data_IF_903959560694
#
_entry.id   IF_903959560694
#
_cell.length_a   1.000
_cell.length_b   1.000
_cell.length_c   1.000
_cell.angle_alpha   90.00
_cell.angle_beta   90.00
_cell.angle_gamma   90.00
#
_symmetry.space_group_name_H-M   'P 1'
#
loop_
_entity.id
_entity.type
_entity.pdbx_description
1 polymer ?
#
# COMPACT_ATOMS: atom_id res chain seq x y z
N UNK A 1 -5.88 -13.65 24.02
CA UNK A 1 -6.26 -13.96 22.68
C UNK A 1 -4.92 -13.47 22.13
N UNK A 2 -4.17 -14.06 21.46
CA UNK A 2 -2.87 -13.82 20.44
C UNK A 2 -2.86 -12.07 19.72
N UNK A 3 -2.03 -11.69 20.49
CA UNK A 3 -1.62 -9.98 19.83
C UNK A 3 -0.72 -10.27 18.16
N UNK A 4 -1.01 -11.38 17.38
CA UNK A 4 -0.09 -12.08 16.08
C UNK A 4 -0.63 -11.17 14.89
N UNK A 5 -1.23 -10.12 14.84
CA UNK A 5 -2.33 -9.52 14.11
C UNK A 5 -1.69 -8.20 13.63
N UNK A 6 -1.43 -8.25 12.23
CA UNK A 6 -1.30 -6.25 11.89
C UNK A 6 -2.23 -6.01 10.87
N UNK A 7 -2.52 -4.55 11.02
CA UNK A 7 -3.21 -3.94 10.04
C UNK A 7 -2.75 -3.37 9.15
N UNK A 8 -3.38 -3.42 8.18
CA UNK A 8 -3.19 -2.47 7.00
C UNK A 8 -4.19 -1.25 6.09
N UNK A 9 -3.86 -0.40 6.18
CA UNK A 9 -5.21 0.71 5.81
C UNK A 9 -5.10 1.08 5.03
N UNK A 10 -6.23 1.33 3.76
CA UNK A 10 -6.01 2.03 2.86
C UNK A 10 -7.27 3.49 3.31
N UNK A 11 -7.25 4.27 2.04
CA UNK A 11 -7.90 5.61 2.24
C UNK A 11 -9.02 5.78 1.02
N UNK A 12 -9.66 3.88 1.71
CA UNK A 12 -11.44 4.21 0.62
C UNK A 12 -12.22 3.99 2.03
N UNK A 13 -13.52 5.36 1.48
CA UNK A 13 -14.48 5.92 2.25
C UNK A 13 -14.64 5.36 3.64
N UNK A 14 -15.48 4.28 3.25
CA UNK A 14 -16.62 3.21 3.69
C UNK A 14 -15.77 2.14 4.32
N UNK A 15 -14.42 2.77 5.32
CA UNK A 15 -13.72 1.55 5.83
C UNK A 15 -14.28 1.26 7.70
N UNK A 16 -14.52 -0.01 7.62
CA UNK A 16 -14.67 -0.32 9.08
C UNK A 16 -13.47 -0.35 10.30
N UNK A 17 -13.55 0.34 10.99
CA UNK A 17 -12.64 0.20 12.21
C UNK A 17 -12.42 -1.19 13.06
N UNK A 18 -11.46 -1.57 12.71
CA UNK A 18 -11.22 -3.61 12.98
C UNK A 18 -11.19 -3.19 14.56
N UNK A 19 -12.05 -4.14 15.44
CA UNK A 19 -12.33 -4.55 16.55
C UNK A 19 -11.48 -5.98 16.91
N UNK A 20 -10.18 -6.03 16.08
CA UNK A 20 -9.21 -6.85 16.88
C UNK A 20 -7.91 -6.53 17.47
N UNK A 21 -7.18 -7.40 18.46
CA UNK A 21 -6.15 -6.84 18.82
C UNK A 21 -4.94 -7.03 18.11
N UNK A 22 -3.76 -6.32 17.69
CA UNK A 22 -3.06 -5.94 16.97
C UNK A 22 -1.77 -5.14 17.43
N UNK A 23 -0.42 -5.16 16.81
CA UNK A 23 0.63 -4.39 17.55
C UNK A 23 1.13 -3.54 16.62
N UNK A 24 0.80 -3.38 15.46
CA UNK A 24 1.40 -2.65 14.13
C UNK A 24 0.61 -2.45 13.09
N UNK A 25 0.29 -1.13 12.61
CA UNK A 25 -0.61 -0.96 11.49
C UNK A 25 0.51 0.15 10.70
N UNK A 26 0.34 -0.45 9.29
CA UNK A 26 0.46 0.09 8.25
C UNK A 26 -0.02 0.93 7.87
N UNK A 27 -0.32 2.08 7.53
CA UNK A 27 -1.18 3.17 6.92
C UNK A 27 -0.61 3.81 5.48
N UNK A 28 -1.57 3.76 4.21
CA UNK A 28 -1.03 4.34 2.81
C UNK A 28 -1.50 5.45 2.95
N UNK A 29 -0.68 6.49 2.83
CA UNK A 29 -0.68 7.60 2.18
C UNK A 29 -1.83 8.37 3.45
N UNK A 30 -2.77 9.04 3.15
CA UNK A 30 -3.51 9.80 3.75
C UNK A 30 -4.28 9.16 5.28
N UNK A 31 -4.66 7.34 5.03
CA UNK A 31 -4.77 6.69 5.73
C UNK A 31 -4.28 6.54 7.22
N UNK A 32 -3.39 7.42 7.46
CA UNK A 32 -2.57 7.61 8.46
C UNK A 32 -3.02 8.29 10.22
N UNK A 33 -4.13 8.91 9.15
CA UNK A 33 -5.06 9.88 9.87
C UNK A 33 -6.09 9.35 10.47
N UNK A 34 -6.63 8.18 10.09
CA UNK A 34 -7.57 6.84 10.88
C UNK A 34 -6.74 6.28 11.73
N UNK A 35 -5.28 5.66 11.66
CA UNK A 35 -4.77 5.26 12.40
C UNK A 35 -4.44 5.78 13.68
N UNK A 36 -4.67 6.89 13.79
CA UNK A 36 -4.70 7.92 15.10
C UNK A 36 -5.95 7.31 16.07
N UNK A 37 -7.29 6.52 15.76
CA UNK A 37 -8.29 6.47 16.21
C UNK A 37 -7.80 5.03 17.37
N UNK A 38 -7.18 3.92 16.23
CA UNK A 38 -6.53 2.88 17.11
C UNK A 38 -5.37 3.18 18.27
N UNK A 39 -4.92 4.02 17.77
CA UNK A 39 -3.51 5.07 18.78
C UNK A 39 -4.19 5.40 19.96
N UNK A 40 -5.37 5.77 19.87
CA UNK A 40 -6.24 6.23 21.21
C UNK A 40 -7.30 4.97 21.82
N UNK A 41 -6.85 4.13 21.47
CA UNK A 41 -7.72 2.57 22.28
C UNK A 41 -6.40 1.59 22.91
N UNK A 42 -5.37 1.71 22.08
CA UNK A 42 -3.76 1.02 22.79
C UNK A 42 -2.93 2.03 22.40
N UNK A 43 -2.35 2.91 23.03
CA UNK A 43 -1.49 3.85 22.89
C UNK A 43 0.00 3.12 22.66
N UNK A 44 0.54 1.69 22.47
CA UNK A 44 1.47 0.74 22.44
C UNK A 44 1.44 0.35 20.99
N UNK A 45 0.29 0.83 19.93
CA UNK A 45 0.53 0.79 18.70
C UNK A 45 1.38 1.63 18.39
N UNK A 46 2.39 0.43 16.96
CA UNK A 46 3.46 1.02 16.34
C UNK A 46 2.78 1.50 15.08
N UNK A 47 2.55 3.06 14.58
CA UNK A 47 2.05 3.40 13.40
C UNK A 47 3.33 3.98 12.22
N UNK A 48 3.29 2.57 11.14
CA UNK A 48 3.77 3.14 9.95
C UNK A 48 3.65 3.58 8.76
N UNK A 49 3.71 4.94 8.93
CA UNK A 49 3.14 5.48 7.86
C UNK A 49 3.59 4.92 6.38
N UNK A 50 3.11 4.92 5.03
CA UNK A 50 3.67 4.49 4.04
C UNK A 50 3.26 5.43 2.71
N UNK A 51 3.79 6.05 2.12
CA UNK A 51 3.67 7.06 1.23
C UNK A 51 4.68 7.18 0.12
N UNK A 52 3.54 7.43 -1.35
CA UNK A 52 4.83 7.56 -2.22
C UNK A 52 5.43 8.95 -2.77
N UNK A 53 6.52 8.90 -2.41
CA UNK A 53 7.65 10.15 -2.88
C UNK A 53 6.66 11.51 -3.32
N UNK A 54 5.93 11.26 -4.18
CA UNK A 54 5.43 12.41 -5.03
C UNK A 54 3.72 12.80 -4.35
N UNK A 55 3.17 11.48 -3.74
CA UNK A 55 2.22 11.81 -3.18
C UNK A 55 2.46 12.28 -1.39
N UNK A 56 3.63 12.64 -1.48
CA UNK A 56 3.86 12.88 -0.02
C UNK A 56 4.33 14.41 -0.35
N UNK A 57 4.52 15.02 -1.64
CA UNK A 57 5.51 16.02 -2.08
C UNK A 57 4.21 17.30 -2.76
N UNK A 58 3.68 16.45 -3.50
CA UNK A 58 2.29 16.90 -4.19
C UNK A 58 1.01 16.62 -3.89
N UNK A 59 0.90 16.19 -3.00
CA UNK A 59 -0.84 15.90 -2.80
C UNK A 59 -0.31 16.45 -1.75
N UNK A 60 -0.55 17.82 -1.15
CA UNK A 60 -1.27 18.68 0.31
C UNK A 60 -2.09 17.66 1.30
N UNK A 61 -2.89 17.01 0.85
CA UNK A 61 -4.27 16.52 1.61
C UNK A 61 -3.74 15.33 2.41
N UNK A 62 -2.38 14.66 1.68
CA UNK A 62 -1.63 13.52 2.41
C UNK A 62 -0.28 14.07 2.93
N UNK A 63 0.35 14.83 2.54
CA UNK A 63 1.34 15.36 3.67
C UNK A 63 1.22 16.65 4.28
N UNK A 64 -0.22 16.87 4.65
CA UNK A 64 -0.70 17.63 5.66
C UNK A 64 -1.02 16.45 7.17
N UNK A 65 -1.91 15.72 6.28
CA UNK A 65 -2.49 14.39 7.67
C UNK A 65 -1.31 13.56 7.93
N UNK A 66 0.07 13.22 7.24
CA UNK A 66 1.01 12.14 7.74
C UNK A 66 1.94 13.10 8.56
N UNK A 67 1.50 14.14 8.49
CA UNK A 67 2.90 15.18 9.28
C UNK A 67 1.74 15.56 10.40
N UNK A 68 1.06 15.83 10.28
CA UNK A 68 -0.40 16.05 11.94
C UNK A 68 -0.55 14.55 12.87
N UNK A 69 -0.38 13.00 11.83
CA UNK A 69 -0.51 12.15 12.83
C UNK A 69 0.56 11.63 13.66
N UNK A 70 1.93 12.31 13.15
CA UNK A 70 3.38 11.95 13.79
C UNK A 70 3.77 10.23 13.99
N UNK A 71 3.79 9.80 12.89
CA UNK A 71 3.37 8.11 12.81
C UNK A 71 5.08 7.98 13.40
N UNK A 72 5.18 6.76 14.23
CA UNK A 72 6.21 6.33 14.56
C UNK A 72 7.52 6.03 13.47
N UNK A 73 6.58 5.64 12.31
CA UNK A 73 7.83 5.85 11.60
C UNK A 73 7.28 5.68 9.92
N UNK A 74 7.66 6.67 9.21
CA UNK A 74 7.51 7.42 7.73
C UNK A 74 8.60 6.17 6.60
N UNK A 75 7.55 5.69 5.58
CA UNK A 75 8.45 4.96 4.30
C UNK A 75 7.96 5.76 3.20
N UNK A 76 8.85 5.60 2.41
CA UNK A 76 8.48 6.94 1.55
C UNK A 76 8.96 5.80 0.53
N UNK A 77 8.12 5.44 -0.48
CA UNK A 77 8.38 4.86 -1.83
C UNK A 77 8.80 5.36 -3.27
N UNK A 78 9.52 5.05 -4.24
CA UNK A 78 10.36 5.71 -5.32
C UNK A 78 10.68 6.94 -5.42
N UNK A 79 11.30 7.26 -4.13
CA UNK A 79 12.60 8.57 -4.19
C UNK A 79 13.08 8.28 -2.63
N UNK A 80 13.63 9.69 -2.78
CA UNK A 80 14.70 9.74 -1.13
C UNK A 80 14.13 10.95 -0.47
N UNK A 81 14.21 11.20 0.54
CA UNK A 81 13.11 12.47 1.14
C UNK A 81 14.56 13.12 2.33
N UNK A 82 14.53 13.64 2.77
CA UNK A 82 14.86 14.24 3.75
C UNK A 82 13.79 13.92 5.27
N UNK A 83 14.01 13.75 6.62
CA UNK A 83 12.99 13.65 6.91
C UNK A 83 12.77 15.24 7.50
N UNK A 84 11.21 15.22 7.43
CA UNK A 84 10.73 16.43 7.40
C UNK A 84 11.11 17.39 8.88
N UNK A 85 10.93 18.14 8.82
CA UNK A 85 10.95 18.84 10.80
C UNK A 85 9.90 18.86 11.24
N UNK A 86 8.40 18.57 10.73
CA UNK A 86 7.65 18.56 11.27
C UNK A 86 7.05 17.62 12.37
N UNK A 87 7.96 15.77 11.91
CA UNK A 87 7.76 15.01 12.28
C UNK A 87 8.43 14.76 13.77
N UNK A 88 7.81 13.62 14.37
CA UNK A 88 8.88 13.60 15.89
C UNK A 88 9.90 13.34 15.47
N UNK A 89 11.19 13.97 16.21
CA UNK A 89 12.62 13.76 16.57
C UNK A 89 12.55 11.91 16.75
N UNK A 90 11.65 11.00 17.19
CA UNK A 90 11.86 9.72 17.40
C UNK A 90 11.40 9.25 16.04
N UNK A 91 10.65 9.99 15.09
CA UNK A 91 9.92 8.88 14.00
C UNK A 91 11.25 8.18 12.88
N UNK A 92 11.06 6.95 12.80
CA UNK A 92 11.88 6.79 12.42
C UNK A 92 11.65 6.53 10.75
N UNK A 93 12.77 6.93 9.75
CA UNK A 93 12.66 7.57 8.02
C UNK A 93 13.28 6.19 7.41
N UNK A 94 12.32 5.79 6.28
CA UNK A 94 12.71 4.82 5.72
C UNK A 94 12.57 5.13 3.93
N UNK A 95 13.43 4.86 3.16
CA UNK A 95 13.71 5.73 2.04
C UNK A 95 13.51 4.07 1.29
N UNK A 96 12.88 4.25 0.08
CA UNK A 96 12.92 3.02 -1.43
C UNK A 96 12.96 3.68 -3.15
N UNK A 97 14.14 4.15 -2.64
CA UNK A 97 14.28 3.90 -3.83
C UNK A 97 13.60 3.19 -5.29
N UNK A 98 13.51 3.54 -6.70
CA UNK A 98 12.71 2.67 -6.98
C UNK A 98 13.87 1.11 -7.65
N UNK A 99 14.75 1.41 -7.34
CA UNK A 99 15.62 0.35 -8.04
C UNK A 99 15.58 -0.89 -6.52
N UNK A 100 15.65 0.04 -4.84
CA UNK A 100 15.45 -0.67 -4.10
C UNK A 100 13.69 -1.44 -3.76
N UNK A 101 12.69 -0.76 -4.68
CA UNK A 101 11.54 -0.88 -4.58
C UNK A 101 11.66 -2.10 -5.34
N UNK A 102 12.00 -2.52 -6.13
CA UNK A 102 11.76 -3.42 -7.17
C UNK A 102 12.62 -4.35 -6.63
N UNK A 103 13.54 -4.29 -5.99
CA UNK A 103 14.18 -5.95 -5.55
C UNK A 103 13.69 -5.91 -4.31
N UNK A 104 13.18 -5.24 -3.23
CA UNK A 104 11.83 -5.62 -2.50
C UNK A 104 10.82 -6.83 -3.17
N UNK A 105 10.21 -5.88 -4.16
CA UNK A 105 8.67 -6.32 -4.72
C UNK A 105 9.03 -7.73 -5.12
N UNK A 106 10.26 -8.57 -6.11
CA UNK A 106 10.33 -9.48 -6.99
C UNK A 106 9.86 -10.50 -5.92
N UNK A 107 10.39 -10.60 -5.02
CA UNK A 107 9.86 -12.12 -3.80
C UNK A 107 8.77 -12.17 -3.81
N UNK A 108 7.81 -11.61 -3.86
CA UNK A 108 6.47 -11.71 -3.43
C UNK A 108 5.68 -12.37 -4.51
N UNK A 109 6.22 -12.53 -5.91
CA UNK A 109 5.05 -12.94 -6.83
C UNK A 109 5.46 -14.28 -7.49
N UNK A 110 4.61 -15.35 -7.83
CA UNK A 110 4.79 -16.20 -8.94
C UNK A 110 5.54 -15.73 -9.78
N UNK A 111 6.87 -15.98 -10.45
CA UNK A 111 7.87 -15.81 -11.39
C UNK A 111 8.55 -14.00 -11.03
N UNK A 112 8.50 -13.99 -9.71
CA UNK A 112 9.56 -12.87 -9.38
C UNK A 112 9.28 -11.40 -10.17
N UNK A 113 10.29 -11.29 -10.80
CA UNK A 113 10.84 -10.06 -11.52
C UNK A 113 10.34 -10.46 -12.81
N UNK A 114 9.57 -10.93 -13.79
CA UNK A 114 9.07 -11.16 -14.71
C UNK A 114 7.60 -10.95 -14.91
N UNK A 115 7.15 -11.25 -13.24
CA UNK A 115 5.76 -11.05 -13.01
C UNK A 115 5.70 -8.77 -13.06
N UNK A 116 6.62 -8.66 -12.19
CA UNK A 116 6.77 -7.07 -12.61
C UNK A 116 6.80 -6.61 -14.15
N UNK A 117 8.00 -7.02 -14.88
CA UNK A 117 7.48 -6.83 -16.16
C UNK A 117 6.41 -6.45 -16.59
N UNK A 118 5.41 -8.19 -16.98
CA UNK A 118 4.46 -7.77 -17.33
C UNK A 118 3.29 -6.87 -16.85
N UNK A 119 3.72 -6.72 -15.39
CA UNK A 119 2.64 -5.78 -15.05
C UNK A 119 2.23 -4.62 -15.72
N UNK A 120 3.80 -3.61 -16.20
CA UNK A 120 3.64 -2.61 -16.99
C UNK A 120 2.84 -3.19 -18.15
N UNK A 121 2.29 -4.13 -18.86
CA UNK A 121 1.67 -4.02 -19.59
C UNK A 121 0.14 -3.66 -19.67
N UNK A 122 0.22 -3.71 -18.92
CA UNK A 122 -1.52 -3.31 -17.64
C UNK A 122 -1.78 -2.08 -17.27
N UNK A 123 -0.05 -1.16 -17.63
CA UNK A 123 -0.32 0.39 -17.48
C UNK A 123 -0.87 1.14 -18.26
N UNK A 124 -2.25 1.13 -18.75
CA UNK A 124 -2.97 1.83 -19.62
C UNK A 124 -4.09 1.93 -20.03
N UNK A 125 -5.01 2.39 -20.74
CA UNK A 125 -6.35 2.02 -20.88
C UNK A 125 -7.03 1.26 -22.02
N UNK A 126 -5.97 1.07 -22.75
CA UNK A 126 -6.02 -0.06 -23.59
C UNK A 126 -4.80 -0.97 -24.28
N UNK A 127 -4.39 -1.68 -25.13
CA UNK A 127 -3.26 -2.79 -25.12
C UNK A 127 -2.26 -1.74 -25.78
N UNK A 128 -2.34 -0.80 -26.94
CA UNK A 128 -1.21 -0.14 -27.61
C UNK A 128 -0.80 0.89 -26.56
N UNK A 129 -1.39 1.80 -25.77
CA UNK A 129 -0.83 2.28 -24.78
C UNK A 129 -0.17 1.38 -23.41
N UNK A 130 -0.32 0.21 -23.37
CA UNK A 130 0.39 -0.89 -22.41
C UNK A 130 1.71 -1.14 -23.18
N UNK A 131 1.70 -0.94 -24.18
CA UNK A 131 3.38 -1.43 -25.00
C UNK A 131 3.76 -0.31 -25.36
N UNK A 132 3.57 0.83 -25.46
CA UNK A 132 4.31 2.46 -25.54
C UNK A 132 4.53 2.13 -23.92
N UNK A 133 3.98 2.45 -23.11
CA UNK A 133 4.56 2.59 -21.70
C UNK A 133 5.30 1.54 -21.28
N UNK A 134 5.10 0.13 -21.66
CA UNK A 134 6.19 -0.80 -21.37
C UNK A 134 7.71 -1.02 -21.85
N UNK A 135 7.63 -0.37 -23.37
CA UNK A 135 8.45 0.06 -24.37
C UNK A 135 9.49 1.64 -23.33
N UNK A 136 8.51 2.75 -23.42
CA UNK A 136 9.03 3.48 -22.16
C UNK A 136 9.78 3.06 -20.97
N UNK A 137 9.21 2.49 -19.87
CA UNK A 137 9.27 1.91 -18.40
C UNK A 137 10.42 1.12 -18.91
N UNK A 138 11.15 0.40 -19.17
CA UNK A 138 11.79 -1.04 -19.35
C UNK A 138 12.97 -0.72 -20.52
N UNK A 139 12.55 -0.29 -21.94
CA UNK A 139 13.15 -0.32 -22.80
C UNK A 139 14.31 1.21 -22.61
N UNK A 140 13.50 2.35 -22.38
CA UNK A 140 14.09 3.60 -21.98
C UNK A 140 14.37 4.16 -20.46
N UNK A 141 14.47 2.77 -19.99
CA UNK A 141 14.59 3.08 -18.45
C UNK A 141 13.98 3.33 -17.44
N UNK A 142 13.16 4.19 -17.81
CA UNK A 142 12.37 4.91 -16.75
C UNK A 142 11.51 4.40 -15.62
N UNK A 143 11.84 3.19 -15.94
CA UNK A 143 11.90 2.35 -14.27
C UNK A 143 10.91 2.06 -14.62
N UNK A 144 10.29 0.66 -13.99
CA UNK A 144 8.83 0.24 -13.71
C UNK A 144 8.07 0.89 -12.31
N UNK A 145 6.64 1.05 -12.78
CA UNK A 145 6.04 1.68 -12.02
C UNK A 145 5.76 1.19 -11.06
N UNK A 146 5.43 -0.27 -10.84
CA UNK A 146 5.67 -1.09 -9.37
C UNK A 146 3.83 -0.91 -8.79
N UNK A 147 3.80 -1.62 -7.97
CA UNK A 147 2.69 -1.86 -7.28
C UNK A 147 2.16 -0.48 -6.82
N UNK A 148 0.79 -0.25 -6.35
CA UNK A 148 0.37 1.78 -5.40
C UNK A 148 0.57 1.37 -3.99
N UNK A 149 0.68 2.41 -3.33
CA UNK A 149 0.65 2.58 -2.11
C UNK A 149 0.53 1.72 -1.26
N UNK A 150 -0.87 1.07 -1.44
CA UNK A 150 -1.68 0.44 -0.45
C UNK A 150 -1.26 -0.66 -0.76
N UNK A 151 -1.16 -1.43 -1.82
CA UNK A 151 -0.54 -2.07 -1.79
C UNK A 151 0.67 -3.09 -1.45
N UNK A 152 1.70 -1.36 -1.62
CA UNK A 152 3.30 -1.83 -1.53
C UNK A 152 3.24 -2.05 0.23
N UNK A 153 2.12 -1.47 1.43
CA UNK A 153 1.97 -0.99 2.34
C UNK A 153 1.81 -2.88 3.11
N UNK A 154 1.06 -3.90 2.10
CA UNK A 154 0.39 -5.00 2.39
C UNK A 154 2.13 -6.01 2.37
N UNK A 155 2.90 -5.57 1.31
CA UNK A 155 3.78 -6.38 1.18
C UNK A 155 4.80 -5.42 2.10
N UNK A 156 5.02 -4.88 2.70
CA UNK A 156 5.59 -4.29 4.12
C UNK A 156 5.27 -4.97 5.27
N UNK A 157 4.16 -5.22 5.54
CA UNK A 157 3.65 -5.66 6.63
C UNK A 157 4.00 -7.42 6.45
N UNK A 158 4.16 -8.23 5.19
CA UNK A 158 3.84 -9.37 5.24
C UNK A 158 5.39 -9.97 5.45
N UNK A 159 6.35 -8.55 4.85
CA UNK A 159 7.93 -8.89 4.98
C UNK A 159 7.89 -8.46 6.33
N UNK A 160 8.10 -7.83 7.28
CA UNK A 160 8.47 -7.48 8.22
C UNK A 160 7.71 -8.49 9.36
N UNK A 161 6.31 -8.87 9.03
CA UNK A 161 5.96 -9.83 10.57
C UNK A 161 5.66 -11.51 9.50
N UNK A 162 6.63 -12.17 9.47
CA UNK A 162 6.72 -13.30 8.73
C UNK A 162 5.64 -14.51 9.21
N UNK A 163 5.42 -14.38 10.65
CA UNK A 163 4.42 -15.04 11.47
C UNK A 163 2.79 -14.59 12.07
N UNK A 164 3.04 -13.48 11.42
CA UNK A 164 1.56 -12.73 11.70
C UNK A 164 0.59 -12.78 10.98
N UNK A 165 -0.81 -12.58 11.08
CA UNK A 165 -1.87 -12.12 10.28
C UNK A 165 -1.50 -11.02 9.86
N UNK A 166 -2.22 -11.02 8.58
CA UNK A 166 -2.53 -9.19 8.22
C UNK A 166 -3.90 -8.96 7.46
N UNK A 167 -4.08 -8.13 8.23
CA UNK A 167 -5.54 -7.63 7.95
C UNK A 167 -5.97 -6.38 7.27
N UNK A 168 -6.45 -6.15 6.04
CA UNK A 168 -6.44 -5.35 5.07
C UNK A 168 -7.93 -4.86 5.42
N UNK A 169 -7.19 -3.56 5.22
CA UNK A 169 -9.06 -2.62 5.41
C UNK A 169 -8.92 -1.42 4.42
N UNK A 170 -9.61 -0.77 3.40
CA UNK A 170 -9.93 0.53 3.30
C UNK A 170 -8.68 0.11 1.50
N UNK A 171 -7.93 -0.90 1.32
CA UNK A 171 -7.83 -1.00 -0.12
C UNK A 171 -8.98 -1.71 -0.87
N UNK A 172 -8.67 -0.80 -1.75
CA UNK A 172 -9.94 -0.80 -2.63
C UNK A 172 -9.46 -2.09 -4.11
N UNK A 173 -9.62 -2.16 -4.99
CA UNK A 173 -9.43 -3.30 -5.79
C UNK A 173 -10.69 -2.11 -7.10
N UNK A 174 -11.98 -1.96 -6.65
CA UNK A 174 -12.40 -1.78 -7.63
C UNK A 174 -12.54 0.08 -7.30
N UNK A 175 -13.53 0.31 -8.17
CA UNK A 175 -14.12 1.80 -8.23
C UNK A 175 -14.77 2.63 -6.74
N UNK A 176 -14.02 3.56 -6.13
CA UNK A 176 -14.25 4.04 -5.04
C UNK A 176 -13.37 4.98 -4.29
N UNK A 177 -13.45 5.89 -4.55
CA UNK A 177 -12.66 7.20 -4.03
C UNK A 177 -11.54 7.25 -3.26
N UNK A 178 -10.32 8.34 -2.56
CA UNK A 178 -10.46 8.59 -1.25
C UNK A 178 -11.37 9.44 -0.48
N UNK A 179 -11.36 8.85 1.31
CA UNK A 179 -12.15 9.48 2.25
C UNK A 179 -11.85 11.00 2.05
N UNK A 180 -11.01 11.61 1.80
CA UNK A 180 -10.70 12.71 1.62
C UNK A 180 -10.37 13.76 0.28
N UNK A 181 -11.01 12.80 -0.78
CA UNK A 181 -11.27 13.41 -1.87
C UNK A 181 -12.70 12.37 -2.78
N UNK A 182 -13.53 11.99 -2.48
CA UNK A 182 -14.67 11.67 -2.71
C UNK A 182 -14.75 11.92 -4.42
N UNK A 183 -14.51 12.96 -5.17
CA UNK A 183 -14.65 13.64 -7.03
C UNK A 183 -13.82 13.37 -7.38
N UNK A 184 -12.36 12.82 -6.80
CA UNK A 184 -11.25 12.29 -8.21
C UNK A 184 -11.40 11.58 -8.45
N UNK A 185 -11.57 11.44 -9.84
CA UNK A 185 -12.08 10.60 -10.59
C UNK A 185 -10.49 10.82 -11.22
N UNK A 186 -9.36 10.35 -10.85
CA UNK A 186 -7.72 10.61 -11.43
C UNK A 186 -8.09 9.50 -12.30
N UNK A 187 -7.83 9.44 -13.83
CA UNK A 187 -7.70 8.72 -14.83
C UNK A 187 -6.37 7.76 -14.80
N UNK A 188 -5.39 8.46 -13.96
CA UNK A 188 -4.46 7.68 -13.22
C UNK A 188 -4.51 6.37 -12.33
N UNK A 189 -5.50 6.57 -11.72
CA UNK A 189 -5.84 5.74 -10.19
C UNK A 189 -6.35 4.40 -11.11
N UNK A 190 -7.27 4.52 -12.04
CA UNK A 190 -7.37 3.20 -12.69
C UNK A 190 -6.03 2.54 -13.10
N UNK A 191 -5.49 2.71 -13.81
CA UNK A 191 -4.61 1.62 -14.64
C UNK A 191 -3.36 1.17 -13.58
N UNK A 192 -3.33 2.14 -12.45
CA UNK A 192 -2.75 1.60 -11.47
C UNK A 192 -3.86 -0.04 -10.53
N UNK A 193 -4.68 0.43 -10.17
CA UNK A 193 -5.67 -0.90 -10.23
C UNK A 193 -5.31 -1.69 -10.63
N UNK A 194 -5.42 -1.82 -12.46
CA UNK A 194 -4.92 -3.01 -13.17
C UNK A 194 -3.93 -3.65 -12.87
N UNK A 195 -2.73 -3.35 -12.81
CA UNK A 195 -1.68 -3.41 -12.30
C UNK A 195 -1.41 -3.93 -10.73
N UNK A 196 -2.22 -3.69 -10.04
CA UNK A 196 -2.31 -4.43 -8.68
C UNK A 196 -3.19 -5.57 -8.92
N UNK A 197 -4.58 -5.64 -9.61
CA UNK A 197 -5.07 -6.72 -9.85
C UNK A 197 -4.60 -7.68 -10.37
N UNK A 198 -3.64 -7.78 -11.54
CA UNK A 198 -2.85 -8.20 -11.80
C UNK A 198 -1.57 -9.35 -11.11
N UNK A 199 -0.96 -8.13 -9.94
CA UNK A 199 0.16 -8.42 -9.09
C UNK A 199 -0.33 -9.07 -8.43
N UNK A 200 -1.50 -8.95 -7.39
CA UNK A 200 -1.91 -9.34 -6.21
C UNK A 200 -2.64 -11.01 -6.03
N UNK A 201 -3.00 -11.40 -7.87
CA UNK A 201 -3.28 -13.04 -8.18
C UNK A 201 -2.28 -13.86 -8.74
N UNK A 202 -1.11 -13.29 -9.05
CA UNK A 202 0.24 -13.44 -8.76
C UNK A 202 1.48 -13.65 -7.21
N UNK A 203 0.79 -13.10 -6.36
CA UNK A 203 0.95 -13.38 -5.07
C UNK A 203 1.24 -14.91 -4.82
N UNK A 204 2.30 -15.44 -3.74
CA UNK A 204 2.78 -16.95 -3.65
C UNK A 204 1.91 -17.21 -2.66
N UNK A 205 1.16 -18.62 -2.25
CA UNK A 205 0.21 -19.21 -1.66
C UNK A 205 0.91 -18.90 -0.20
N UNK A 206 1.71 -18.60 0.26
CA UNK A 206 2.30 -18.78 1.66
C UNK A 206 2.02 -17.43 2.40
N UNK A 207 2.09 -16.16 1.24
CA UNK A 207 1.42 -15.37 2.18
C UNK A 207 0.02 -14.92 2.21
N UNK A 208 -0.33 -15.45 1.00
CA UNK A 208 -1.83 -15.54 1.25
C UNK A 208 -2.75 -15.97 2.14
N UNK A 209 -2.25 -17.06 2.17
CA UNK A 209 -2.70 -18.26 3.96
C UNK A 209 -2.97 -17.21 5.08
N UNK A 210 -1.82 -16.11 4.97
CA UNK A 210 -2.31 -15.47 6.59
C UNK A 210 -2.81 -14.18 5.94
N UNK A 211 -3.66 -13.84 5.03
CA UNK A 211 -3.78 -13.04 4.42
C UNK A 211 -5.72 -12.87 4.82
N UNK A 212 -6.06 -11.53 5.17
CA UNK A 212 -7.31 -11.46 5.80
C UNK A 212 -7.97 -10.30 4.61
N UNK A 213 -8.79 -10.02 4.38
CA UNK A 213 -9.48 -8.48 4.58
C UNK A 213 -10.79 -8.56 4.63
N UNK A 214 -11.20 -7.15 4.97
CA UNK A 214 -12.47 -6.40 4.93
C UNK A 214 -13.44 -6.15 3.81
N UNK A 215 -12.89 -6.41 2.53
CA UNK A 215 -13.26 -5.86 1.74
C UNK A 215 -13.50 -7.15 0.79
N UNK A 216 -14.57 -7.75 0.44
CA UNK A 216 -14.68 -8.93 -0.33
C UNK A 216 -14.80 -9.14 -1.80
N UNK A 217 -14.67 -7.82 -2.46
CA UNK A 217 -14.39 -7.75 -3.37
C UNK A 217 -12.87 -8.11 -3.81
N UNK A 218 -12.01 -7.20 -2.78
CA UNK A 218 -10.30 -7.83 -2.62
C UNK A 218 -10.14 -9.03 -2.17
N UNK A 219 -11.05 -9.52 -1.04
CA UNK A 219 -10.51 -10.98 -0.99
C UNK A 219 -10.82 -12.14 -1.61
N UNK A 220 -12.09 -11.77 -2.82
CA UNK A 220 -12.17 -12.53 -3.73
C UNK A 220 -10.89 -12.72 -4.93
N UNK A 221 -11.12 -11.35 -4.76
CA UNK A 221 -9.86 -10.93 -6.42
C UNK A 221 -8.39 -11.55 -6.04
N UNK A 222 -8.04 -11.05 -4.77
CA UNK A 222 -6.76 -12.04 -4.24
C UNK A 222 -6.79 -13.57 -3.65
N UNK A 223 -7.89 -13.86 -3.64
CA UNK A 223 -7.45 -15.29 -3.16
C UNK A 223 -7.46 -15.51 -1.48
N UNK A 224 -8.29 -14.66 -0.80
CA UNK A 224 -7.71 -14.39 0.30
C UNK A 224 -8.88 -14.80 1.44
N UNK A 225 -8.73 -14.68 2.59
CA UNK A 225 -9.49 -15.24 3.28
C UNK A 225 -10.65 -13.73 3.43
N UNK A 226 -11.78 -13.75 3.50
CA UNK A 226 -12.97 -12.66 3.93
C UNK A 226 -13.10 -12.45 5.49
N UNK A 227 -12.94 -10.97 6.07
CA UNK A 227 -13.21 -11.27 7.83
C UNK A 227 -13.83 -10.25 7.82
N UNK A 228 -14.85 -11.10 8.95
CA UNK A 228 -16.51 -9.52 9.10
C UNK A 228 -15.77 -9.44 10.07
N UNK A 229 -15.99 -8.17 10.12
CA UNK A 229 -15.82 -7.38 11.45
C UNK A 229 -16.69 -7.32 12.73
#
# INVERSE_FOLDING_TARGET
>A
MNENNVIVLGSKPDEKILKIKFQSLYAANAAVEKAQIYKKINEKIKINSVCSFRGFLYDPPTSTRVKSSKPDRLIIRRGNLEKPKELNENCEMLCFDKKKQWKFQRNFFKYGFFSLILSELFYGNNFKEGLINFKNNIVYKKGLLGVSTGFFAILLALKENPDKNIFVSGISMTDGGHFYNLHDKLKDVNQRRKVDKFLIKLLHKRYKKRMFSCDRDFANLANINYFVN
#
